data_IF_167961805953
#
_entry.id   IF_167961805953
#
_cell.length_a   1.000
_cell.length_b   1.000
_cell.length_c   1.000
_cell.angle_alpha   90.00
_cell.angle_beta   90.00
_cell.angle_gamma   90.00
#
_symmetry.space_group_name_H-M   'P 1'
#
loop_
_entity.id
_entity.type
_entity.pdbx_description
1 polymer ?
#
# COMPACT_ATOMS: atom_id res chain seq x y z
N UNK A 1 5.79 -34.64 -14.85
CA UNK A 1 4.58 -34.13 -14.48
C UNK A 1 4.46 -32.85 -14.29
N UNK A 2 4.18 -31.46 -14.96
CA UNK A 2 4.28 -30.38 -14.74
C UNK A 2 3.05 -30.15 -14.24
N UNK A 3 2.65 -29.86 -12.83
CA UNK A 3 1.61 -29.31 -12.34
C UNK A 3 2.11 -28.00 -11.43
N UNK A 4 2.39 -26.99 -12.65
CA UNK A 4 2.71 -25.48 -12.12
C UNK A 4 1.01 -25.76 -11.48
N UNK A 5 1.21 -25.33 -10.49
CA UNK A 5 -0.31 -24.86 -9.39
C UNK A 5 -0.31 -23.32 -10.14
N UNK A 6 -0.87 -22.94 -10.59
CA UNK A 6 -1.40 -21.62 -11.14
C UNK A 6 -1.33 -21.02 -9.73
N UNK A 7 -0.36 -19.95 -9.37
CA UNK A 7 -0.49 -19.06 -8.47
C UNK A 7 -1.78 -18.64 -8.26
N UNK A 8 -2.39 -18.90 -7.21
CA UNK A 8 -3.91 -18.03 -7.33
C UNK A 8 -4.13 -16.50 -7.54
N UNK A 9 -2.81 -15.66 -7.08
CA UNK A 9 -2.31 -14.78 -6.66
C UNK A 9 -2.52 -13.81 -8.52
N UNK A 10 -2.07 -14.93 -9.45
CA UNK A 10 -1.80 -14.82 -10.97
C UNK A 10 -2.90 -15.48 -12.09
N UNK A 11 -3.99 -15.81 -11.46
CA UNK A 11 -4.80 -16.35 -12.00
C UNK A 11 -5.28 -15.75 -12.76
N UNK A 12 -5.84 -15.93 -14.12
CA UNK A 12 -6.13 -15.29 -15.50
C UNK A 12 -7.41 -14.62 -14.79
N UNK A 13 -8.24 -14.67 -13.55
CA UNK A 13 -9.14 -14.05 -13.36
C UNK A 13 -8.76 -12.53 -13.01
N UNK A 14 -7.68 -13.06 -12.10
CA UNK A 14 -7.02 -11.77 -10.99
C UNK A 14 -5.90 -10.85 -11.99
N UNK A 15 -6.08 -10.90 -12.84
CA UNK A 15 -5.11 -10.31 -14.18
C UNK A 15 -6.41 -9.46 -15.18
N UNK A 16 -7.40 -10.27 -15.37
CA UNK A 16 -8.60 -9.73 -15.66
C UNK A 16 -9.43 -8.49 -14.99
N UNK A 17 -9.27 -9.06 -13.97
CA UNK A 17 -10.03 -8.01 -12.73
C UNK A 17 -9.29 -6.58 -12.51
N UNK A 18 -7.61 -6.90 -12.80
CA UNK A 18 -6.76 -5.64 -12.69
C UNK A 18 -6.70 -4.85 -13.40
N UNK A 19 -6.87 -5.48 -15.13
CA UNK A 19 -6.57 -4.67 -16.54
C UNK A 19 -8.11 -3.84 -16.63
N UNK A 20 -9.42 -4.87 -15.97
CA UNK A 20 -10.72 -4.09 -16.04
C UNK A 20 -10.25 -2.88 -14.92
N UNK A 21 -11.10 -1.38 -15.63
CA UNK A 21 -10.93 -0.85 -14.83
C UNK A 21 -12.49 -0.58 -13.67
N UNK A 22 -12.09 0.07 -12.67
CA UNK A 22 -13.30 0.34 -12.18
C UNK A 22 -14.08 1.26 -12.16
N UNK A 23 -15.50 1.55 -12.43
CA UNK A 23 -15.67 3.04 -12.92
C UNK A 23 -15.93 4.26 -11.45
N UNK A 24 -15.51 4.80 -11.61
CA UNK A 24 -15.37 5.78 -10.43
C UNK A 24 -16.84 7.15 -10.52
N UNK A 25 -17.16 6.95 -8.99
CA UNK A 25 -18.91 7.37 -9.44
C UNK A 25 -18.28 9.02 -8.62
N UNK A 26 -18.91 9.81 -9.19
CA UNK A 26 -18.97 10.85 -8.33
C UNK A 26 -19.14 11.14 -6.90
N UNK A 27 -20.39 10.75 -6.99
CA UNK A 27 -20.79 11.05 -4.98
C UNK A 27 -20.20 10.00 -4.28
N UNK A 28 -19.45 9.26 -4.49
CA UNK A 28 -18.58 8.91 -3.68
C UNK A 28 -17.02 9.49 -3.32
N UNK A 29 -16.70 9.92 -5.03
CA UNK A 29 -15.50 11.22 -4.75
C UNK A 29 -16.02 12.46 -3.96
N UNK A 30 -17.20 12.49 -3.97
CA UNK A 30 -17.28 13.68 -3.17
C UNK A 30 -17.61 13.80 -1.61
N UNK A 31 -17.98 12.43 -1.22
CA UNK A 31 -17.89 11.92 0.08
C UNK A 31 -16.81 12.00 0.58
N UNK A 32 -15.89 11.29 -0.25
CA UNK A 32 -14.62 11.28 0.20
C UNK A 32 -13.69 12.88 0.09
N UNK A 33 -14.38 13.91 -0.60
CA UNK A 33 -13.85 14.67 -0.32
C UNK A 33 -14.15 15.68 0.42
N UNK A 34 -15.53 16.03 1.11
CA UNK A 34 -15.95 15.92 1.98
C UNK A 34 -14.87 15.72 3.25
N UNK A 35 -15.48 14.50 3.90
CA UNK A 35 -14.75 14.00 4.84
C UNK A 35 -13.30 14.12 5.31
N UNK A 36 -12.92 13.40 3.64
CA UNK A 36 -11.39 13.12 4.11
C UNK A 36 -10.52 13.90 3.30
N UNK A 37 -11.06 15.31 2.95
CA UNK A 37 -10.48 16.08 1.48
C UNK A 37 -9.24 16.43 2.01
N UNK A 38 -9.06 17.17 3.48
CA UNK A 38 -7.96 17.82 3.83
C UNK A 38 -6.65 16.79 3.48
N UNK A 39 -6.79 15.47 4.00
CA UNK A 39 -5.91 14.62 3.27
C UNK A 39 -5.30 14.64 2.36
N UNK A 40 -6.21 14.59 0.90
CA UNK A 40 -6.39 14.65 -0.60
C UNK A 40 -7.11 13.04 -0.38
N UNK A 41 -8.43 12.29 -0.22
CA UNK A 41 -8.61 11.32 -0.12
C UNK A 41 -9.46 10.90 -1.68
N UNK A 42 -9.80 11.91 -2.44
CA UNK A 42 -10.53 12.12 -2.77
C UNK A 42 -9.64 12.08 -4.02
N UNK A 43 -8.11 12.46 -4.15
CA UNK A 43 -7.36 12.44 -5.32
C UNK A 43 -6.98 11.14 -5.66
N UNK A 44 -6.45 10.01 -4.48
CA UNK A 44 -6.18 8.93 -4.14
C UNK A 44 -7.10 8.09 -4.78
N UNK A 45 -8.07 8.02 -4.88
CA UNK A 45 -9.48 7.67 -5.29
C UNK A 45 -9.50 7.47 -6.76
N UNK A 46 -9.28 8.78 -7.37
CA UNK A 46 -8.84 9.04 -9.09
C UNK A 46 -7.41 8.84 -9.31
N UNK A 47 -6.95 8.49 -8.75
CA UNK A 47 -5.09 7.62 -9.15
C UNK A 47 -4.54 8.34 -9.38
N UNK A 48 -4.54 10.17 -8.97
CA UNK A 48 -3.69 11.41 -8.60
C UNK A 48 -2.99 11.17 -7.74
N UNK A 49 -2.11 10.24 -6.74
CA UNK A 49 -1.80 9.97 -5.86
C UNK A 49 -0.48 11.07 -5.95
N UNK A 50 0.44 11.46 -6.60
CA UNK A 50 1.19 12.43 -6.55
C UNK A 50 0.58 13.75 -5.82
N UNK A 51 -0.69 14.39 -6.21
CA UNK A 51 -1.24 15.74 -6.31
C UNK A 51 -1.79 15.19 -4.85
N UNK A 52 -2.46 14.24 -4.61
CA UNK A 52 -2.86 13.59 -3.28
C UNK A 52 -1.97 13.53 -1.98
N UNK A 53 -0.95 13.17 -2.37
CA UNK A 53 0.40 13.48 -1.48
C UNK A 53 0.90 14.70 -1.34
N UNK A 54 0.53 15.78 -2.11
CA UNK A 54 0.92 16.98 -1.96
C UNK A 54 0.04 17.31 -1.15
N UNK A 55 -1.31 17.64 -1.09
CA UNK A 55 -2.03 17.94 -0.61
C UNK A 55 -2.04 17.66 1.07
N UNK A 56 -1.97 15.90 0.83
CA UNK A 56 -1.35 15.40 2.49
C UNK A 56 -0.39 16.33 3.28
N UNK A 57 0.33 16.43 2.56
CA UNK A 57 1.76 17.11 3.48
C UNK A 57 1.74 18.62 3.53
N UNK A 58 0.43 19.23 2.57
CA UNK A 58 0.48 20.44 2.47
C UNK A 58 -0.77 20.42 3.67
N UNK A 59 -1.57 19.47 4.02
CA UNK A 59 -2.77 19.91 4.89
C UNK A 59 -3.97 20.89 4.13
N UNK A 60 -3.88 20.51 2.64
CA UNK A 60 -4.56 21.01 1.54
C UNK A 60 -4.35 22.37 1.38
N UNK A 61 -3.15 22.61 1.70
CA UNK A 61 -2.63 24.45 1.45
C UNK A 61 -3.91 25.09 2.35
N UNK A 62 -3.93 24.98 4.24
CA UNK A 62 -4.99 25.50 4.79
C UNK A 62 -5.97 25.30 4.90
N UNK A 63 -6.57 24.63 3.95
CA UNK A 63 -8.41 24.36 3.52
C UNK A 63 -8.55 24.92 2.47
N UNK A 64 -7.61 25.89 1.84
CA UNK A 64 -8.17 26.47 0.34
C UNK A 64 -8.02 25.25 -0.70
N UNK A 65 -7.17 24.81 -1.14
CA UNK A 65 -6.98 23.69 -1.72
C UNK A 65 -7.78 22.46 -2.24
N UNK A 66 -8.49 22.17 -0.89
CA UNK A 66 -9.57 21.65 -0.68
C UNK A 66 -10.78 21.99 -0.96
N UNK A 67 -11.01 23.48 -0.73
CA UNK A 67 -12.48 24.17 -0.84
C UNK A 67 -12.50 24.03 -2.58
N UNK A 68 -11.32 24.29 -2.91
CA UNK A 68 -11.11 24.87 -4.40
C UNK A 68 -11.39 23.41 -5.46
N UNK A 69 -11.41 22.61 -4.77
CA UNK A 69 -11.30 20.83 -4.80
C UNK A 69 -12.67 20.45 -4.98
N UNK A 70 -13.38 20.81 -4.35
CA UNK A 70 -14.72 20.55 -3.93
C UNK A 70 -15.85 20.70 -5.44
N UNK A 71 -15.45 22.15 -6.20
CA UNK A 71 -15.99 22.53 -7.36
C UNK A 71 -15.25 21.69 -8.80
N UNK A 72 -14.60 21.28 -8.32
CA UNK A 72 -13.61 20.59 -9.21
C UNK A 72 -13.45 19.02 -9.52
N UNK A 73 -14.16 18.29 -8.65
CA UNK A 73 -14.06 16.48 -8.37
C UNK A 73 -15.03 16.71 -9.14
N UNK A 74 -16.41 17.03 -9.98
CA UNK A 74 -16.90 16.15 -11.26
C UNK A 74 -16.36 16.94 -12.29
N UNK A 75 -15.60 17.33 -12.74
CA UNK A 75 -14.56 17.37 -14.21
C UNK A 75 -13.76 16.34 -13.98
N UNK A 76 -13.25 16.05 -12.52
CA UNK A 76 -11.47 15.61 -12.60
C UNK A 76 -12.35 13.73 -12.62
N UNK A 77 -13.72 13.20 -11.90
CA UNK A 77 -14.24 12.23 -12.02
C UNK A 77 -14.38 11.82 -13.23
N UNK A 78 -14.79 12.74 -14.39
CA UNK A 78 -15.40 12.71 -15.95
C UNK A 78 -14.42 12.23 -16.36
N UNK A 79 -13.02 12.93 -16.54
CA UNK A 79 -11.86 12.52 -17.07
C UNK A 79 -11.18 11.53 -16.63
N UNK A 80 -11.30 11.49 -15.95
CA UNK A 80 -10.39 9.76 -14.85
C UNK A 80 -11.60 8.73 -15.74
N UNK A 81 -12.22 8.95 -15.64
CA UNK A 81 -13.42 7.62 -16.54
C UNK A 81 -13.36 7.37 -17.94
N UNK A 82 -13.13 8.20 -18.24
CA UNK A 82 -12.83 8.59 -19.78
C UNK A 82 -11.66 8.40 -20.16
N UNK A 83 -11.04 8.88 -19.47
CA UNK A 83 -9.49 8.21 -20.01
C UNK A 83 -9.36 7.11 -19.87
N UNK A 84 -9.49 6.26 -18.50
CA UNK A 84 -9.72 4.91 -18.43
C UNK A 84 -10.45 3.90 -19.07
N UNK A 85 -11.58 4.56 -19.83
CA UNK A 85 -12.26 3.78 -21.12
C UNK A 85 -11.47 3.71 -22.30
N UNK A 86 -11.22 5.05 -22.76
CA UNK A 86 -10.49 5.22 -23.90
C UNK A 86 -9.04 4.16 -23.85
N UNK A 87 -8.49 4.27 -22.82
CA UNK A 87 -7.36 3.11 -22.74
C UNK A 87 -7.87 1.55 -22.62
N UNK A 88 -8.79 1.56 -22.12
CA UNK A 88 -9.42 -0.14 -22.02
C UNK A 88 -9.82 -0.10 -23.61
N UNK A 89 -10.37 0.73 -24.66
CA UNK A 89 -10.52 0.72 -26.12
C UNK A 89 -9.45 0.28 -27.11
N UNK A 90 -8.21 0.97 -26.48
CA UNK A 90 -6.68 0.88 -27.28
C UNK A 90 -5.85 -0.49 -26.62
N UNK A 91 -6.47 -1.21 -25.90
CA UNK A 91 -6.13 -2.34 -25.39
C UNK A 91 -4.90 -1.98 -24.56
N UNK A 92 -4.49 -0.66 -24.01
CA UNK A 92 -3.66 -0.21 -22.90
C UNK A 92 -3.56 -0.90 -21.99
N UNK A 93 -2.66 -1.03 -20.66
CA UNK A 93 -3.00 -1.10 -19.51
C UNK A 93 -3.86 0.42 -18.59
N UNK A 94 -4.53 -0.26 -17.52
CA UNK A 94 -5.05 1.55 -16.95
C UNK A 94 -4.31 2.28 -16.07
N UNK A 95 -4.90 3.32 -16.11
CA UNK A 95 -3.87 4.43 -15.53
C UNK A 95 -3.17 3.88 -13.80
N UNK A 96 -3.77 2.79 -13.48
CA UNK A 96 -3.36 2.34 -12.09
C UNK A 96 -1.80 1.38 -12.43
N UNK A 97 -2.09 0.98 -13.75
CA UNK A 97 -1.03 -0.36 -14.22
C UNK A 97 -0.37 0.05 -15.41
N UNK A 98 0.36 1.70 -15.74
CA UNK A 98 0.34 1.86 -17.04
C UNK A 98 1.98 2.14 -17.29
N UNK A 99 2.78 1.46 -16.20
CA UNK A 99 4.15 0.57 -15.88
C UNK A 99 4.35 -0.75 -16.68
N UNK A 100 3.02 -1.15 -16.69
CA UNK A 100 3.38 -2.75 -17.26
C UNK A 100 3.13 -2.52 -18.62
N UNK A 101 3.50 -3.18 -19.57
CA UNK A 101 3.13 -3.92 -21.36
C UNK A 101 1.55 -3.96 -20.86
N UNK A 102 0.91 -3.87 -22.38
CA UNK A 102 -0.81 -4.67 -23.00
C UNK A 102 -0.82 -6.36 -22.00
N UNK A 103 -2.18 -6.14 -22.10
CA UNK A 103 -2.55 -7.70 -21.01
C UNK A 103 -1.89 -8.66 -22.17
N UNK A 104 -2.26 -8.27 -23.47
CA UNK A 104 -2.21 -9.68 -24.70
C UNK A 104 -0.39 -9.63 -24.47
N UNK A 105 0.66 -9.16 -24.08
CA UNK A 105 2.01 -9.67 -24.16
C UNK A 105 2.45 -10.27 -22.40
N UNK A 106 1.63 -9.47 -21.34
CA UNK A 106 1.84 -10.31 -20.35
C UNK A 106 2.10 -11.91 -20.35
N UNK A 107 2.97 -12.10 -20.30
CA UNK A 107 3.04 -13.80 -20.30
C UNK A 107 3.46 -13.66 -18.74
N UNK A 108 2.30 -14.76 -18.12
CA UNK A 108 2.39 -14.86 -16.00
C UNK A 108 2.84 -16.37 -16.00
N UNK A 109 2.80 -17.22 -17.26
CA UNK A 109 2.88 -18.60 -16.86
C UNK A 109 4.62 -19.43 -16.53
N UNK A 110 5.41 -18.03 -16.76
CA UNK A 110 6.74 -18.11 -16.30
C UNK A 110 7.40 -17.74 -15.03
N UNK A 111 8.35 -18.20 -14.26
CA UNK A 111 8.54 -17.71 -12.87
C UNK A 111 9.09 -16.03 -13.80
N UNK A 112 9.34 -14.86 -12.25
CA UNK A 112 9.95 -13.52 -12.71
C UNK A 112 11.37 -13.94 -13.41
N UNK A 113 12.01 -13.52 -14.54
CA UNK A 113 12.86 -13.05 -15.26
C UNK A 113 14.04 -13.11 -14.46
N UNK A 114 13.38 -12.29 -13.07
CA UNK A 114 14.74 -12.08 -12.16
C UNK A 114 15.00 -12.97 -11.19
N UNK A 115 14.02 -14.26 -10.83
CA UNK A 115 14.15 -15.22 -9.81
C UNK A 115 15.51 -15.69 -10.22
N UNK A 116 15.86 -16.54 -11.31
CA UNK A 116 17.18 -17.45 -10.74
C UNK A 116 18.58 -16.66 -10.61
N UNK A 117 18.09 -14.97 -10.99
CA UNK A 117 19.59 -14.00 -10.71
C UNK A 117 19.41 -13.63 -8.73
N UNK A 118 18.04 -13.76 -8.55
CA UNK A 118 18.24 -13.35 -6.89
C UNK A 118 17.52 -14.81 -5.57
N UNK A 119 17.56 -15.57 -6.24
CA UNK A 119 17.39 -16.99 -5.60
C UNK A 119 18.30 -17.51 -4.75
N UNK A 120 18.73 -16.90 -3.48
CA UNK A 120 19.50 -17.23 -2.77
C UNK A 120 19.56 -17.71 -1.13
N UNK A 121 19.60 -18.77 -0.44
CA UNK A 121 19.55 -18.86 0.85
C UNK A 121 19.92 -17.85 1.49
N UNK A 122 21.09 -16.79 1.46
CA UNK A 122 21.20 -15.34 1.86
C UNK A 122 19.86 -14.73 1.56
N UNK A 123 19.47 -14.74 0.50
CA UNK A 123 18.24 -13.70 0.69
C UNK A 123 17.10 -13.96 1.38
N UNK A 124 16.85 -15.02 1.83
CA UNK A 124 15.59 -15.24 2.87
C UNK A 124 16.07 -15.22 4.22
N UNK A 125 17.44 -15.33 4.86
CA UNK A 125 18.33 -14.90 5.99
C UNK A 125 18.34 -13.56 6.29
N UNK A 126 18.49 -12.63 5.20
CA UNK A 126 18.58 -10.98 4.78
C UNK A 126 16.95 -11.07 4.90
N UNK A 127 15.88 -11.54 4.72
CA UNK A 127 14.75 -11.01 4.83
C UNK A 127 14.28 -11.07 6.15
N UNK A 128 14.66 -12.47 6.52
CA UNK A 128 14.53 -12.61 7.93
C UNK A 128 14.59 -11.90 9.31
N UNK A 129 16.08 -11.46 8.87
CA UNK A 129 17.08 -10.20 9.36
C UNK A 129 15.98 -9.04 9.45
N UNK A 130 16.01 -8.39 8.35
CA UNK A 130 15.41 -7.45 7.93
C UNK A 130 13.61 -7.29 8.58
N UNK A 131 12.78 -8.19 8.74
CA UNK A 131 11.66 -8.37 9.09
C UNK A 131 11.60 -8.34 10.89
N UNK A 132 12.79 -8.89 11.37
CA UNK A 132 12.65 -9.18 12.52
C UNK A 132 13.12 -7.51 13.57
N UNK A 133 13.94 -6.83 12.54
CA UNK A 133 14.90 -5.44 12.94
C UNK A 133 13.44 -4.55 12.71
N UNK A 134 13.15 -4.63 11.86
CA UNK A 134 11.40 -3.53 11.48
C UNK A 134 10.71 -4.19 12.60
N UNK A 135 10.56 -5.17 12.86
CA UNK A 135 8.99 -5.74 13.73
C UNK A 135 9.60 -4.97 15.11
N UNK A 136 11.18 -5.17 15.36
CA UNK A 136 11.67 -4.81 16.74
C UNK A 136 11.18 -3.24 16.90
N UNK A 137 11.75 -2.59 16.21
CA UNK A 137 11.95 -0.78 15.87
C UNK A 137 10.45 -0.61 15.76
N UNK A 138 9.99 -1.04 15.50
CA UNK A 138 8.16 -0.66 15.07
C UNK A 138 7.28 -1.16 16.47
N UNK A 139 7.94 -2.15 17.14
CA UNK A 139 7.27 -2.39 19.10
C UNK A 139 7.92 -1.17 19.42
N UNK A 140 9.31 -0.79 19.44
CA UNK A 140 9.86 -0.16 20.37
C UNK A 140 9.31 1.18 20.38
N UNK A 141 8.74 1.97 19.13
CA UNK A 141 8.56 3.14 19.21
C UNK A 141 7.02 3.25 19.06
N UNK A 142 6.31 1.86 19.19
CA UNK A 142 4.89 1.52 19.61
C UNK A 142 4.58 1.71 21.13
N UNK A 143 4.04 2.96 21.94
CA UNK A 143 3.96 3.50 23.34
C UNK A 143 2.15 3.11 23.54
N UNK A 144 2.57 2.87 24.87
CA UNK A 144 1.29 2.43 25.46
C UNK A 144 -0.19 3.38 25.58
N UNK A 145 0.26 5.07 25.66
CA UNK A 145 -0.07 5.97 24.87
C UNK A 145 -0.58 6.72 24.21
N UNK A 146 -0.70 5.54 22.80
CA UNK A 146 -1.28 6.44 21.73
C UNK A 146 -0.83 5.73 20.44
N UNK A 147 0.66 5.32 20.35
CA UNK A 147 1.17 4.79 18.44
C UNK A 147 1.35 3.50 18.50
N UNK A 148 -0.15 2.51 18.80
CA UNK A 148 0.01 1.24 18.09
C UNK A 148 -0.40 0.93 16.88
N UNK A 149 -1.12 2.30 16.24
CA UNK A 149 -1.89 2.18 14.97
C UNK A 149 -0.38 1.47 13.76
N UNK A 150 1.16 1.71 13.89
CA UNK A 150 1.77 1.21 12.66
C UNK A 150 1.98 -0.37 12.83
N UNK A 151 1.86 -0.88 14.35
CA UNK A 151 2.02 -2.40 14.70
C UNK A 151 0.45 -2.70 14.26
N UNK A 152 -0.73 -2.30 14.32
CA UNK A 152 -2.16 -2.55 13.95
C UNK A 152 -1.94 -3.12 11.97
N UNK A 153 -1.40 -1.74 11.06
CA UNK A 153 -1.24 -1.84 10.06
C UNK A 153 -0.88 -2.93 9.84
N UNK A 154 0.80 -3.18 10.08
CA UNK A 154 1.75 -4.06 9.63
C UNK A 154 1.04 -5.41 9.54
N UNK A 155 0.33 -5.76 11.24
CA UNK A 155 -0.28 -6.75 11.48
C UNK A 155 -1.41 -7.71 10.60
N UNK A 156 -2.61 -5.85 10.13
CA UNK A 156 -3.86 -6.40 9.28
C UNK A 156 -2.60 -6.85 7.63
N UNK A 157 -1.71 -6.14 7.47
CA UNK A 157 -1.04 -6.49 6.30
C UNK A 157 -0.47 -7.77 6.37
N UNK A 158 0.59 -8.07 7.14
CA UNK A 158 0.38 -9.60 7.06
C UNK A 158 -0.36 -10.69 6.73
N UNK A 159 -1.12 -10.66 8.09
CA UNK A 159 -2.89 -11.14 7.81
C UNK A 159 -2.97 -10.94 6.21
N UNK A 160 -3.51 -10.21 5.56
CA UNK A 160 -3.69 -10.20 4.17
C UNK A 160 -2.79 -10.50 3.25
N UNK A 161 -1.79 -10.68 3.82
CA UNK A 161 -0.49 -10.79 2.56
C UNK A 161 -0.39 -12.41 2.81
N UNK A 162 -1.24 -13.33 4.28
CA UNK A 162 -0.99 -14.88 3.69
C UNK A 162 -2.69 -15.24 3.52
N UNK A 163 -4.05 -14.85 3.51
CA UNK A 163 -4.85 -14.91 3.87
C UNK A 163 -5.95 -14.44 2.79
N UNK A 164 -5.25 -13.53 1.37
CA UNK A 164 -5.93 -12.91 0.23
C UNK A 164 -6.38 -14.11 -0.39
N UNK A 165 -5.30 -14.87 -0.73
CA UNK A 165 -5.75 -16.51 -1.70
C UNK A 165 -6.71 -16.96 -1.02
N UNK A 166 -7.19 -17.14 -0.13
CA UNK A 166 -7.99 -18.48 0.66
C UNK A 166 -9.56 -18.24 1.29
N UNK A 167 -9.84 -16.90 1.12
CA UNK A 167 -11.04 -16.35 1.73
C UNK A 167 -12.13 -15.11 0.85
N UNK A 168 -12.64 -16.14 -0.05
CA UNK A 168 -14.15 -15.35 -1.29
C UNK A 168 -14.76 -14.45 -0.68
N UNK A 169 -15.16 -14.91 0.94
CA UNK A 169 -16.42 -14.42 1.96
C UNK A 169 -15.25 -13.11 1.95
N UNK A 170 -14.01 -12.88 2.13
CA UNK A 170 -13.63 -11.97 2.73
C UNK A 170 -13.38 -10.51 1.50
N UNK A 171 -13.65 -10.87 0.20
CA UNK A 171 -13.57 -9.88 -0.81
C UNK A 171 -15.09 -9.37 -1.50
N UNK A 172 -16.32 -9.48 -0.49
CA UNK A 172 -17.17 -8.99 -0.45
C UNK A 172 -17.05 -7.48 0.32
N UNK A 173 -16.51 -7.65 0.87
CA UNK A 173 -16.04 -6.27 1.39
C UNK A 173 -15.07 -5.01 0.83
N UNK A 174 -15.84 -3.77 0.88
CA UNK A 174 -14.87 -3.09 -0.19
C UNK A 174 -13.88 -2.55 0.84
N UNK A 175 -13.39 -2.34 1.68
CA UNK A 175 -12.12 -2.14 2.20
C UNK A 175 -11.45 -3.09 1.91
N UNK A 176 -11.99 -4.52 2.14
CA UNK A 176 -10.73 -5.44 1.82
C UNK A 176 -10.47 -6.13 0.74
N UNK A 177 -11.55 -5.97 -0.97
CA UNK A 177 -11.20 -6.47 -1.91
C UNK A 177 -10.40 -4.60 -1.99
N UNK A 178 -10.57 -3.54 -1.70
CA UNK A 178 -9.12 -2.87 -2.20
C UNK A 178 -8.02 -2.99 -1.35
N UNK A 179 -7.44 -3.57 -0.45
CA UNK A 179 -6.49 -3.46 0.21
C UNK A 179 -6.03 -5.48 -0.84
N UNK A 180 -6.87 -6.46 -0.94
CA UNK A 180 -6.44 -7.50 -1.81
C UNK A 180 -5.95 -6.86 -3.26
N UNK A 181 -6.86 -5.38 -3.62
CA UNK A 181 -6.45 -5.18 -5.61
C UNK A 181 -5.24 -4.60 -5.10
N UNK A 182 -4.41 -3.76 -3.78
CA UNK A 182 -3.63 -3.25 -3.74
C UNK A 182 -2.23 -4.01 -3.68
N UNK A 183 -2.52 -5.11 -2.95
CA UNK A 183 -2.16 -6.53 -2.77
C UNK A 183 -1.39 -7.15 -4.34
N UNK A 184 -2.32 -7.65 -5.06
CA UNK A 184 -1.71 -7.81 -6.59
C UNK A 184 -1.04 -7.13 -7.24
N UNK A 185 -1.73 -5.40 -7.16
CA UNK A 185 -1.05 -4.52 -7.60
C UNK A 185 0.68 -4.56 -7.50
N UNK A 186 0.88 -4.55 -6.16
CA UNK A 186 2.68 -4.94 -5.89
C UNK A 186 3.24 -6.29 -6.69
N UNK A 187 2.50 -7.07 -6.02
CA UNK A 187 2.52 -8.23 -6.99
C UNK A 187 3.05 -8.54 -8.30
N UNK A 188 2.20 -7.73 -9.13
CA UNK A 188 2.15 -7.55 -10.32
C UNK A 188 3.50 -6.37 -10.64
N UNK A 189 3.79 -5.63 -10.05
CA UNK A 189 4.87 -4.95 -10.23
C UNK A 189 5.79 -5.66 -9.68
N UNK A 190 6.35 -6.29 -8.84
CA UNK A 190 7.72 -7.38 -8.38
C UNK A 190 7.53 -8.01 -9.34
N UNK A 191 6.55 -8.77 -9.78
CA UNK A 191 6.39 -9.87 -11.57
C UNK A 191 7.47 -8.78 -12.26
N UNK A 192 7.11 -7.90 -13.12
CA UNK A 192 7.43 -7.30 -13.80
C UNK A 192 9.10 -6.43 -13.67
N UNK A 193 9.31 -6.05 -12.36
CA UNK A 193 10.57 -4.98 -12.18
C UNK A 193 11.65 -6.34 -11.17
N UNK A 194 12.57 -5.87 -11.48
CA UNK A 194 13.89 -6.25 -10.83
C UNK A 194 13.57 -5.55 -9.33
N UNK A 195 13.50 -6.67 -8.06
CA UNK A 195 13.37 -5.88 -6.76
C UNK A 195 14.56 -5.47 -6.38
N UNK A 196 15.90 -5.91 -7.22
CA UNK A 196 17.58 -5.50 -6.33
C UNK A 196 17.90 -6.41 -5.31
N UNK A 197 19.09 -5.68 -4.42
CA UNK A 197 19.50 -6.37 -3.43
C UNK A 197 17.89 -5.87 -2.28
N UNK A 198 18.23 -6.99 -1.53
CA UNK A 198 17.10 -6.67 0.05
C UNK A 198 17.46 -5.67 0.75
N UNK A 199 18.75 -4.95 0.70
CA UNK A 199 18.90 -4.06 1.62
C UNK A 199 18.52 -2.61 0.72
N UNK A 200 18.20 -2.64 -1.09
CA UNK A 200 17.87 -1.60 -1.20
C UNK A 200 16.63 -1.32 -0.88
N UNK A 201 16.27 -2.82 -1.00
CA UNK A 201 14.06 -2.80 -0.64
C UNK A 201 13.70 -2.12 0.75
N UNK A 202 14.53 -2.31 2.02
CA UNK A 202 14.54 -1.84 3.22
C UNK A 202 14.60 -0.02 2.65
N UNK A 203 15.74 0.03 2.31
CA UNK A 203 15.47 2.09 2.01
C UNK A 203 15.03 2.57 0.45
N UNK A 204 13.93 1.27 0.17
CA UNK A 204 13.36 2.13 -0.83
C UNK A 204 12.48 3.42 -0.43
N UNK A 205 11.72 3.32 0.44
CA UNK A 205 10.65 4.60 0.61
C UNK A 205 11.53 5.75 0.80
N UNK A 206 12.73 5.53 0.96
CA UNK A 206 13.93 6.93 0.86
C UNK A 206 14.36 7.04 -0.13
N UNK A 207 14.83 6.43 -0.71
CA UNK A 207 15.96 6.35 -2.42
C UNK A 207 14.97 6.37 -2.86
N UNK A 208 13.83 5.56 -3.08
CA UNK A 208 12.80 5.58 -4.28
C UNK A 208 12.06 6.99 -4.80
N UNK A 209 12.03 7.83 -3.34
CA UNK A 209 11.19 9.47 -3.49
C UNK A 209 12.65 10.40 -4.20
N UNK A 210 14.29 10.09 -3.82
CA UNK A 210 15.07 10.32 -4.77
C UNK A 210 15.00 10.31 -6.58
N UNK A 211 14.86 8.87 -6.20
CA UNK A 211 14.92 8.79 -8.31
C UNK A 211 13.61 8.80 -8.77
N UNK A 212 12.62 8.64 -8.33
CA UNK A 212 11.33 8.93 -8.67
C UNK A 212 11.24 9.33 -9.99
N UNK A 213 11.79 10.96 -9.69
CA UNK A 213 12.11 11.58 -11.31
C UNK A 213 12.84 11.35 -12.78
N UNK A 214 13.83 10.26 -11.98
CA UNK A 214 14.77 9.95 -13.41
C UNK A 214 14.18 8.06 -13.55
N UNK A 215 12.99 7.86 -12.90
CA UNK A 215 12.93 6.46 -13.32
C UNK A 215 11.15 6.39 -12.92
N UNK A 216 10.93 6.01 -14.29
CA UNK A 216 9.20 5.60 -14.31
C UNK A 216 8.74 4.22 -13.71
N UNK A 217 9.42 3.05 -13.59
CA UNK A 217 9.01 1.97 -13.05
C UNK A 217 9.16 2.32 -11.63
N UNK A 218 10.14 2.92 -11.38
CA UNK A 218 10.38 3.37 -9.28
C UNK A 218 9.35 4.11 -9.27
N UNK A 219 9.16 4.74 -9.52
CA UNK A 219 7.83 6.03 -9.72
C UNK A 219 6.80 5.16 -9.47
N UNK A 220 6.03 3.91 -9.94
CA UNK A 220 5.08 3.33 -10.02
C UNK A 220 5.33 2.89 -8.10
N UNK A 221 6.76 2.28 -7.92
CA UNK A 221 6.57 1.35 -6.64
C UNK A 221 6.08 2.54 -5.06
N UNK A 222 6.80 3.54 -5.45
CA UNK A 222 6.92 5.28 -4.54
C UNK A 222 5.29 4.99 -4.13
N UNK A 223 4.70 5.19 -5.25
CA UNK A 223 3.13 5.71 -5.36
C UNK A 223 2.48 4.54 -4.86
N UNK A 224 2.85 3.45 -5.13
CA UNK A 224 2.24 2.47 -4.16
C UNK A 224 1.94 2.41 -2.56
N UNK A 225 3.27 2.54 -2.27
CA UNK A 225 3.61 2.89 -0.84
C UNK A 225 2.90 4.04 -0.49
N UNK A 226 2.82 4.87 -1.11
CA UNK A 226 2.14 5.84 -1.14
C UNK A 226 0.68 6.12 -0.59
N UNK A 227 0.27 5.37 -1.74
CA UNK A 227 -1.13 4.38 -1.55
C UNK A 227 -1.84 4.17 -0.39
N UNK A 228 -0.90 2.90 -0.44
CA UNK A 228 -0.94 2.24 1.52
C UNK A 228 -0.78 3.46 2.70
N UNK A 229 0.02 4.25 2.44
CA UNK A 229 0.41 4.83 3.56
C UNK A 229 -1.04 6.12 4.18
N UNK A 230 -1.46 6.60 3.12
CA UNK A 230 -2.26 7.60 2.96
C UNK A 230 -3.85 6.99 2.70
N UNK A 231 -3.67 5.75 2.99
CA UNK A 231 -5.29 4.89 2.99
C UNK A 231 -5.45 4.51 3.94
N UNK A 232 -4.53 4.39 5.07
CA UNK A 232 -4.14 3.60 6.51
C UNK A 232 -4.35 5.00 7.38
N UNK A 233 -3.51 6.10 7.10
CA UNK A 233 -3.80 7.15 7.93
C UNK A 233 -5.04 8.07 7.68
N UNK A 234 -5.33 7.70 6.73
CA UNK A 234 -7.39 8.29 6.52
C UNK A 234 -7.79 7.66 7.39
N UNK A 235 -8.07 6.19 6.96
CA UNK A 235 -8.43 5.45 8.16
C UNK A 235 -8.82 5.60 9.56
N UNK A 236 -7.28 6.14 9.61
CA UNK A 236 -7.22 5.97 11.20
C UNK A 236 -7.32 7.26 11.80
N UNK A 237 -7.08 8.22 11.04
CA UNK A 237 -7.89 9.91 11.29
C UNK A 237 -9.23 9.64 11.49
N UNK A 238 -10.59 9.13 10.91
CA UNK A 238 -11.63 8.59 10.62
C UNK A 238 -11.77 8.44 12.64
N UNK A 239 -11.24 7.32 12.96
CA UNK A 239 -11.20 6.91 14.39
C UNK A 239 -10.57 8.15 15.25
N UNK A 240 -9.46 8.51 15.15
CA UNK A 240 -9.14 10.11 15.94
C UNK A 240 -10.03 11.14 15.98
N UNK A 241 -10.83 11.06 14.90
CA UNK A 241 -11.66 12.31 14.64
C UNK A 241 -12.77 12.02 16.13
N UNK A 242 -13.35 10.37 16.07
CA UNK A 242 -14.44 10.58 17.38
C UNK A 242 -13.57 10.81 18.94
N UNK A 243 -12.16 10.97 18.72
CA UNK A 243 -11.39 11.43 20.30
C UNK A 243 -11.28 13.14 20.26
N UNK A 244 -11.83 13.77 19.17
CA UNK A 244 -12.00 15.32 18.98
C UNK A 244 -12.63 15.57 20.06
N UNK A 245 -13.91 14.72 20.15
CA UNK A 245 -15.54 14.86 21.22
C UNK A 245 -14.69 15.26 22.55
N UNK A 246 -13.46 14.72 22.93
CA UNK A 246 -12.74 14.44 24.25
C UNK A 246 -12.04 15.85 24.72
N UNK A 247 -11.34 16.61 23.90
CA UNK A 247 -10.75 17.99 23.92
C UNK A 247 -11.37 18.76 24.38
N UNK A 248 -11.24 20.15 24.96
CA UNK A 248 -11.85 21.73 25.31
C UNK A 248 -11.68 21.97 24.57
N UNK A 249 -10.94 22.07 23.16
CA UNK A 249 -10.89 22.80 22.10
C UNK A 249 -10.13 21.94 20.71
N UNK A 250 -12.12 22.17 20.04
CA UNK A 250 -12.12 21.38 18.69
C UNK A 250 -10.52 21.78 17.76
N UNK A 251 -9.92 23.14 17.82
CA UNK A 251 -8.48 23.11 16.80
C UNK A 251 -7.86 22.41 17.72
N UNK A 252 -7.70 22.00 19.11
CA UNK A 252 -6.60 21.65 19.27
C UNK A 252 -6.82 19.91 19.05
N UNK A 253 -7.97 19.54 19.36
CA UNK A 253 -8.41 17.61 18.44
C UNK A 253 -7.77 17.61 17.33
N UNK A 254 -8.41 18.60 16.15
CA UNK A 254 -7.73 18.49 15.30
C UNK A 254 -6.42 18.53 14.50
N UNK A 255 -5.60 19.37 15.67
CA UNK A 255 -3.95 19.40 15.45
C UNK A 255 -3.46 18.45 15.84
N UNK A 256 -3.78 17.40 16.92
CA UNK A 256 -3.62 16.27 17.18
C UNK A 256 -3.60 15.06 15.99
N UNK A 257 -5.13 15.44 16.11
CA UNK A 257 -5.16 13.93 15.08
C UNK A 257 -4.42 14.13 13.84
N UNK A 258 -4.25 15.49 13.57
CA UNK A 258 -3.36 15.53 11.71
C UNK A 258 -2.27 15.32 12.40
N UNK A 259 -1.55 15.54 13.31
CA UNK A 259 -0.35 14.88 13.79
C UNK A 259 -0.13 13.57 13.94
N UNK A 260 -1.00 12.89 14.47
CA UNK A 260 -0.73 11.43 14.61
C UNK A 260 -0.65 10.95 13.32
N UNK A 261 -2.40 11.29 12.23
CA UNK A 261 -2.42 10.79 11.20
C UNK A 261 -1.17 10.52 10.26
N UNK A 262 0.12 12.27 10.39
CA UNK A 262 1.21 12.59 9.65
C UNK A 262 2.18 11.41 10.00
N UNK A 263 2.30 11.21 11.40
CA UNK A 263 3.23 9.94 12.30
C UNK A 263 2.76 8.16 11.41
N UNK A 264 1.33 8.40 11.25
CA UNK A 264 0.73 7.07 11.05
C UNK A 264 1.19 6.97 9.26
N UNK A 265 1.37 7.74 8.60
CA UNK A 265 1.97 7.92 7.42
C UNK A 265 3.36 7.39 7.05
N UNK A 266 3.77 8.51 8.15
CA UNK A 266 5.66 8.40 7.95
C UNK A 266 5.66 7.19 8.32
N UNK A 267 5.21 6.28 9.08
CA UNK A 267 5.52 4.76 10.02
C UNK A 267 5.46 3.79 8.88
N UNK A 268 3.76 4.02 8.31
CA UNK A 268 3.49 2.77 7.07
C UNK A 268 4.21 2.78 6.24
N UNK A 269 4.70 4.23 5.53
CA UNK A 269 5.43 4.31 4.25
C UNK A 269 6.84 4.04 4.64
N UNK A 270 7.37 4.02 5.60
CA UNK A 270 9.10 3.70 6.40
C UNK A 270 9.21 2.20 6.52
N UNK A 271 8.46 1.42 7.34
CA UNK A 271 8.00 0.74 8.02
C UNK A 271 7.30 -0.98 7.05
N UNK A 272 5.86 -0.11 7.12
CA UNK A 272 5.14 -1.52 6.52
C UNK A 272 5.73 -1.79 4.94
N UNK A 273 5.85 -0.26 4.46
CA UNK A 273 5.43 -0.44 2.65
C UNK A 273 6.50 -1.61 2.71
N UNK A 274 7.88 -1.35 3.07
CA UNK A 274 9.01 -2.20 2.59
C UNK A 274 9.10 -3.85 3.37
N UNK A 275 8.30 -4.14 4.76
CA UNK A 275 7.90 -4.92 4.63
C UNK A 275 7.48 -5.94 4.17
N UNK A 276 5.90 -5.28 3.26
CA UNK A 276 4.99 -5.69 2.17
C UNK A 276 5.84 -6.19 0.95
N UNK A 277 7.08 -5.46 0.61
CA UNK A 277 7.39 -5.64 -0.69
C UNK A 277 8.74 -6.91 -0.53
N UNK A 278 9.32 -6.78 1.03
CA UNK A 278 10.22 -8.19 1.49
C UNK A 278 8.74 -9.60 0.99
N UNK A 279 7.79 -9.52 1.99
CA UNK A 279 7.04 -10.65 1.81
C UNK A 279 6.83 -10.86 0.61
N UNK A 280 6.24 -10.07 -0.42
CA UNK A 280 6.08 -10.43 -1.65
C UNK A 280 6.85 -10.81 -2.69
N UNK A 281 8.27 -10.09 -2.65
CA UNK A 281 9.41 -10.70 -3.16
C UNK A 281 9.58 -12.14 -2.73
N UNK A 282 9.50 -12.68 -1.23
CA UNK A 282 9.42 -13.82 -0.89
C UNK A 282 8.57 -14.97 -1.66
N UNK A 283 7.29 -14.69 -1.72
CA UNK A 283 6.32 -15.04 -1.78
C UNK A 283 6.15 -15.76 -4.01
N UNK A 284 7.33 -14.99 -4.66
CA UNK A 284 7.34 -14.72 -5.89
C UNK A 284 8.92 -15.68 -6.02
N UNK A 285 9.34 -15.93 -5.20
CA UNK A 285 10.72 -16.72 -5.13
C UNK A 285 10.76 -18.24 -4.34
N UNK A 286 9.79 -18.15 -3.36
CA UNK A 286 9.91 -19.71 -2.57
C UNK A 286 8.32 -19.65 -2.53
N UNK A 287 7.62 -20.73 -3.50
CA UNK A 287 6.49 -21.23 -3.89
C UNK A 287 6.03 -22.13 -2.62
N UNK A 288 6.33 -22.15 -1.24
CA UNK A 288 6.58 -23.15 -0.09
C UNK A 288 5.76 -21.58 0.71
N UNK A 289 4.15 -21.91 0.79
CA UNK A 289 3.73 -20.92 2.00
C UNK A 289 4.37 -21.11 3.26
N UNK A 290 5.08 -22.39 3.96
CA UNK A 290 5.67 -22.14 5.20
C UNK A 290 6.48 -21.06 5.53
N UNK A 291 7.59 -20.86 3.98
CA UNK A 291 8.24 -19.85 4.27
C UNK A 291 8.19 -18.52 4.26
N UNK A 292 6.85 -18.06 3.90
CA UNK A 292 6.26 -16.83 4.47
C UNK A 292 5.44 -16.81 5.34
N UNK A 293 4.48 -17.91 5.83
CA UNK A 293 4.37 -18.21 7.49
C UNK A 293 5.09 -17.76 8.24
N UNK A 294 6.15 -18.55 8.57
CA UNK A 294 7.71 -18.14 9.09
C UNK A 294 8.25 -16.97 9.72
N UNK A 295 8.04 -16.36 8.24
CA UNK A 295 8.77 -15.05 8.22
C UNK A 295 7.75 -13.88 8.84
N UNK A 296 6.31 -14.34 8.62
CA UNK A 296 5.53 -13.78 9.37
C UNK A 296 5.17 -13.49 10.49
N UNK A 297 4.83 -14.86 10.95
CA UNK A 297 5.45 -15.16 12.73
C UNK A 297 6.20 -14.48 13.11
N UNK A 298 7.40 -14.72 12.33
CA UNK A 298 8.66 -13.94 13.18
C UNK A 298 8.86 -12.36 13.43
N UNK A 299 8.29 -11.72 12.00
CA UNK A 299 8.14 -10.57 11.99
C UNK A 299 6.90 -10.19 13.60
N UNK A 300 5.88 -10.86 13.92
CA UNK A 300 5.03 -10.45 14.66
C UNK A 300 5.15 -10.84 16.20
N UNK A 301 6.65 -12.27 16.48
CA UNK A 301 6.95 -11.81 17.53
C UNK A 301 8.06 -11.15 17.63
N UNK A 302 8.77 -10.62 17.27
CA UNK A 302 9.69 -9.02 17.36
C UNK A 302 9.13 -7.97 17.59
N UNK A 303 7.53 -7.68 17.11
CA UNK A 303 6.88 -6.56 17.39
C UNK A 303 6.66 -6.99 18.96
N UNK A 304 6.21 -8.08 19.27
CA UNK A 304 6.04 -8.47 20.49
C UNK A 304 7.24 -8.22 21.68
N UNK A 305 8.15 -8.20 21.11
CA UNK A 305 9.26 -8.55 21.68
C UNK A 305 9.74 -6.82 22.31
N UNK A 306 9.72 -5.97 21.20
CA UNK A 306 9.62 -4.30 21.07
C UNK A 306 8.76 -3.93 22.00
N UNK A 307 7.41 -4.21 21.61
CA UNK A 307 6.18 -3.63 22.82
C UNK A 307 6.74 -4.05 24.33
N UNK A 308 7.16 -5.07 24.75
CA UNK A 308 7.32 -5.60 25.93
C UNK A 308 8.67 -4.84 26.48
N UNK A 309 9.44 -4.39 25.31
CA UNK A 309 10.71 -3.41 26.15
C UNK A 309 9.82 -1.83 26.66
N UNK A 310 8.96 -1.09 25.86
CA UNK A 310 8.25 -0.26 26.33
C UNK A 310 7.34 -0.11 27.30
N UNK A 311 7.05 -1.54 27.48
CA UNK A 311 5.82 -1.61 28.72
C UNK A 311 6.68 -1.93 29.93
N UNK A 312 8.16 -2.32 29.93
CA UNK A 312 9.19 -2.21 31.34
C UNK A 312 9.92 -1.21 31.67
N UNK A 313 9.83 0.30 30.43
CA UNK A 313 11.12 1.30 30.67
C UNK A 313 10.45 2.52 31.07
#
# INVERSE_FOLDING_TARGET
MNAFSADPDFSKSVIDELYHPKHKYFSVAFALGLVLGVFGVHRFYLGKTITGALMFLTGGGGGLWWFIDLFFIKKMVSNHNIEEQRRLEAGEPPLSLAFLPPKVELNINEPPAWRAKRSSKVRVYGSLFLLSLTGFILGTISTPTGTYQPCIILFIFLLASLTVVRWKMAATIPVISSLTRWIHRLRLYYYSVDPGNIWLIAIRPIFGLFMMPFNPKGRAEVLLYFELGLVFSAFFFVSDLIEILQYDSIWEGIGLSLSQSFQNFIYTYLFVAPVGALITTQILLSRRDYVIWVLSLVCILFICLGLSVTVNS
#
